data_IF_350101629594
#
_entry.id   IF_350101629594
#
_cell.length_a   1.000
_cell.length_b   1.000
_cell.length_c   1.000
_cell.angle_alpha   90.00
_cell.angle_beta   90.00
_cell.angle_gamma   90.00
#
_symmetry.space_group_name_H-M   'P 1'
#
loop_
_entity.id
_entity.type
_entity.pdbx_description
1 polymer ?
#
# COMPACT_ATOMS: atom_id res chain seq x y z
N UNK A 1 -38.27 84.53 69.17
CA UNK A 1 -37.41 83.33 70.15
C UNK A 1 -38.07 81.61 69.76
N UNK A 2 -37.75 81.22 68.37
CA UNK A 2 -37.92 79.49 68.32
C UNK A 2 -36.43 78.74 67.78
N UNK A 3 -35.84 78.32 68.34
CA UNK A 3 -34.66 77.62 68.56
C UNK A 3 -35.26 75.95 68.01
N UNK A 4 -34.52 75.54 66.33
CA UNK A 4 -34.14 74.81 65.38
C UNK A 4 -33.49 73.72 66.07
N UNK A 5 -34.17 72.60 65.96
CA UNK A 5 -33.57 71.37 66.72
C UNK A 5 -32.82 70.42 65.89
N UNK A 6 -31.69 69.58 66.06
CA UNK A 6 -30.93 69.53 65.16
C UNK A 6 -31.07 67.97 64.43
N UNK A 7 -30.50 67.52 63.05
CA UNK A 7 -31.15 66.56 62.40
C UNK A 7 -30.03 65.64 62.98
N UNK A 8 -30.98 64.16 63.44
CA UNK A 8 -30.33 62.85 63.25
C UNK A 8 -29.98 62.19 62.13
N UNK A 9 -28.24 62.08 62.35
CA UNK A 9 -27.64 61.19 61.04
C UNK A 9 -28.54 59.15 60.74
N UNK A 10 -28.84 59.12 59.70
CA UNK A 10 -28.96 57.93 59.45
C UNK A 10 -27.89 57.02 58.87
N UNK A 11 -27.62 55.98 59.18
CA UNK A 11 -26.57 55.19 58.58
C UNK A 11 -26.89 54.71 57.24
N UNK A 12 -25.75 54.21 56.53
CA UNK A 12 -25.43 54.09 54.88
C UNK A 12 -26.22 53.02 54.86
N UNK A 13 -26.69 52.63 53.06
CA UNK A 13 -27.43 51.75 52.80
C UNK A 13 -26.34 51.77 51.79
N UNK A 14 -25.10 49.56 51.89
CA UNK A 14 -24.44 49.71 51.13
C UNK A 14 -25.65 49.06 49.35
N UNK A 15 -25.35 49.14 48.37
CA UNK A 15 -26.38 48.58 47.56
C UNK A 15 -25.85 47.28 47.15
N UNK A 16 -26.24 46.18 46.84
CA UNK A 16 -26.33 44.61 45.96
C UNK A 16 -25.77 45.05 44.73
N UNK A 17 -24.44 43.79 45.06
CA UNK A 17 -23.51 43.74 43.86
C UNK A 17 -24.33 43.34 42.71
N UNK A 18 -24.70 43.67 41.08
CA UNK A 18 -25.20 43.20 40.31
C UNK A 18 -25.16 41.87 39.80
N UNK A 19 -26.07 41.31 38.82
CA UNK A 19 -26.30 39.65 38.57
C UNK A 19 -25.50 39.83 37.73
N UNK A 20 -24.51 38.95 37.77
CA UNK A 20 -23.06 38.21 36.31
C UNK A 20 -24.30 37.95 35.13
N UNK A 21 -23.87 38.61 33.76
CA UNK A 21 -24.62 38.25 32.54
C UNK A 21 -24.17 36.83 32.20
N UNK A 22 -24.96 35.79 32.03
CA UNK A 22 -24.84 34.51 31.23
C UNK A 22 -24.28 35.04 29.99
N UNK A 23 -22.81 34.10 29.34
CA UNK A 23 -22.37 34.33 28.39
C UNK A 23 -23.54 33.36 27.22
N UNK A 24 -23.78 34.13 26.32
CA UNK A 24 -24.61 33.51 25.20
C UNK A 24 -24.05 32.29 24.55
N UNK A 25 -23.77 31.29 24.84
CA UNK A 25 -23.31 30.18 23.83
C UNK A 25 -24.04 30.21 22.30
N UNK A 26 -23.29 30.71 20.86
CA UNK A 26 -23.68 30.84 19.72
C UNK A 26 -23.73 29.63 19.54
N UNK A 27 -24.92 29.27 18.76
CA UNK A 27 -25.15 27.73 18.57
C UNK A 27 -24.60 27.88 16.85
N UNK A 28 -24.64 26.89 16.52
CA UNK A 28 -23.79 26.80 14.80
C UNK A 28 -25.07 27.03 14.01
N UNK A 29 -24.61 27.23 12.88
CA UNK A 29 -25.20 27.50 11.65
C UNK A 29 -25.82 26.38 10.95
N UNK A 30 -26.91 26.68 10.31
CA UNK A 30 -26.96 25.30 9.32
C UNK A 30 -25.84 25.66 7.97
N UNK A 31 -25.47 26.87 7.62
CA UNK A 31 -24.86 27.25 6.73
C UNK A 31 -23.10 26.61 6.97
N UNK A 32 -22.90 26.85 8.28
CA UNK A 32 -21.35 26.12 8.55
C UNK A 32 -21.34 24.56 8.26
N UNK A 33 -22.82 23.71 8.71
CA UNK A 33 -22.21 22.25 8.35
C UNK A 33 -22.67 21.98 7.47
N UNK A 34 -23.55 22.44 6.61
CA UNK A 34 -23.10 22.59 4.66
C UNK A 34 -21.80 22.93 4.21
N UNK A 35 -20.94 23.98 4.88
CA UNK A 35 -19.84 24.12 3.71
C UNK A 35 -18.79 22.72 4.13
N UNK A 36 -18.82 22.81 5.45
CA UNK A 36 -18.07 21.28 6.31
C UNK A 36 -18.89 20.33 5.35
N UNK A 37 -19.63 19.92 4.93
CA UNK A 37 -20.09 18.70 4.19
C UNK A 37 -19.91 18.74 3.23
N UNK A 38 -20.22 19.90 2.28
CA UNK A 38 -19.45 20.00 0.55
C UNK A 38 -18.01 19.88 1.11
N UNK A 39 -17.01 20.41 1.61
CA UNK A 39 -15.81 20.42 1.59
C UNK A 39 -15.14 19.05 1.59
N UNK A 40 -16.22 17.97 2.70
CA UNK A 40 -15.52 16.71 2.62
C UNK A 40 -16.36 15.96 1.67
N UNK A 41 -16.98 16.19 1.19
CA UNK A 41 -17.65 15.52 -0.32
C UNK A 41 -16.14 15.78 -1.08
N UNK A 42 -16.05 16.55 -1.28
CA UNK A 42 -15.27 17.29 -2.74
C UNK A 42 -13.33 17.08 -2.49
N UNK A 43 -13.11 16.34 -0.95
CA UNK A 43 -11.67 16.30 -0.75
C UNK A 43 -11.99 14.54 -0.76
N UNK A 44 -13.03 13.87 -0.51
CA UNK A 44 -13.59 12.78 -0.86
C UNK A 44 -12.89 12.31 -1.85
N UNK A 45 -13.58 13.04 -3.20
CA UNK A 45 -13.39 12.99 -4.55
C UNK A 45 -11.56 13.32 -5.01
N UNK A 46 -11.28 13.95 -4.23
CA UNK A 46 -9.96 14.25 -4.80
C UNK A 46 -8.91 13.37 -4.64
N UNK A 47 -8.91 12.54 -3.30
CA UNK A 47 -7.74 11.65 -3.28
C UNK A 47 -8.13 10.32 -3.69
N UNK A 48 -9.50 9.79 -4.43
CA UNK A 48 -9.75 8.49 -4.40
C UNK A 48 -8.62 8.40 -5.77
N UNK A 49 -8.05 8.81 -6.42
CA UNK A 49 -7.72 8.24 -8.22
C UNK A 49 -6.30 8.50 -8.15
N UNK A 50 -5.36 9.22 -7.60
CA UNK A 50 -4.11 9.30 -7.66
C UNK A 50 -3.66 8.50 -7.37
N UNK A 51 -3.55 7.41 -6.18
CA UNK A 51 -2.69 6.21 -5.65
C UNK A 51 -2.93 4.67 -6.60
N UNK A 52 -3.47 4.80 -7.66
CA UNK A 52 -3.66 3.37 -8.38
C UNK A 52 -2.55 3.79 -9.13
N UNK A 53 -2.42 4.62 -9.86
CA UNK A 53 -1.94 4.86 -11.44
C UNK A 53 -0.50 5.18 -11.13
N UNK A 54 0.15 5.39 -9.83
CA UNK A 54 1.53 5.07 -9.84
C UNK A 54 2.00 3.86 -8.79
N UNK A 55 1.19 3.04 -8.34
CA UNK A 55 1.59 1.63 -8.01
C UNK A 55 1.76 0.58 -9.57
N UNK A 56 1.46 1.12 -10.48
CA UNK A 56 1.08 -0.19 -11.48
C UNK A 56 2.34 -0.15 -11.92
N UNK A 57 2.89 0.98 -12.42
CA UNK A 57 4.23 0.80 -13.21
C UNK A 57 5.37 0.23 -12.10
N UNK A 58 5.08 0.34 -10.94
CA UNK A 58 6.26 -0.03 -10.22
C UNK A 58 5.73 -1.80 -9.93
N UNK A 59 4.89 -2.38 -9.52
CA UNK A 59 4.22 -3.40 -9.88
C UNK A 59 5.34 -4.68 -11.09
N UNK A 60 5.27 -3.77 -12.44
CA UNK A 60 5.63 -4.11 -13.55
C UNK A 60 7.37 -4.46 -13.44
N UNK A 61 7.93 -3.39 -12.72
CA UNK A 61 9.12 -2.84 -12.72
C UNK A 61 9.67 -4.40 -11.82
N UNK A 62 8.88 -4.59 -10.99
CA UNK A 62 9.70 -5.05 -9.75
C UNK A 62 9.04 -6.22 -10.48
N UNK A 63 8.20 -7.27 -11.13
CA UNK A 63 8.25 -8.47 -11.91
C UNK A 63 9.58 -8.41 -12.44
N UNK A 64 10.38 -7.52 -13.43
CA UNK A 64 10.88 -7.67 -14.32
C UNK A 64 12.37 -8.10 -12.99
N UNK A 65 12.83 -7.43 -12.39
CA UNK A 65 13.48 -7.25 -11.26
C UNK A 65 13.79 -8.93 -10.88
N UNK A 66 12.18 -8.96 -10.12
CA UNK A 66 12.00 -10.71 -10.01
C UNK A 66 12.43 -11.36 -10.85
N UNK A 67 12.11 -11.57 -11.93
CA UNK A 67 12.87 -12.33 -13.53
C UNK A 67 14.35 -12.43 -12.97
N UNK A 68 15.08 -11.36 -13.76
CA UNK A 68 16.16 -11.79 -13.44
C UNK A 68 16.98 -12.00 -12.02
N UNK A 69 16.19 -11.79 -10.78
CA UNK A 69 17.06 -12.86 -9.58
C UNK A 69 16.49 -14.28 -9.76
N UNK A 70 15.70 -14.88 -10.29
CA UNK A 70 15.49 -15.87 -10.70
C UNK A 70 15.94 -16.66 -11.95
N UNK A 71 16.36 -15.85 -12.97
CA UNK A 71 17.20 -16.27 -13.92
C UNK A 71 19.00 -16.23 -13.29
N UNK A 72 19.25 -15.55 -12.54
CA UNK A 72 20.37 -15.94 -11.97
C UNK A 72 20.20 -17.05 -11.05
N UNK A 73 19.50 -17.42 -10.46
CA UNK A 73 19.34 -18.34 -9.35
C UNK A 73 19.35 -19.67 -10.82
N UNK A 74 18.92 -19.92 -11.50
CA UNK A 74 18.83 -20.96 -11.98
C UNK A 74 19.93 -21.05 -13.11
N UNK A 75 20.93 -19.89 -13.09
CA UNK A 75 22.18 -20.27 -13.38
C UNK A 75 22.88 -20.84 -12.82
N UNK A 76 23.31 -20.21 -11.61
CA UNK A 76 24.06 -21.65 -10.30
C UNK A 76 23.08 -22.46 -9.94
N UNK A 77 21.80 -23.22 -10.46
CA UNK A 77 20.96 -24.37 -10.39
C UNK A 77 22.09 -24.92 -11.52
N UNK A 78 22.26 -24.52 -12.57
CA UNK A 78 22.76 -25.10 -13.76
C UNK A 78 23.79 -25.10 -13.54
N UNK A 79 24.62 -24.41 -13.07
CA UNK A 79 26.30 -24.92 -12.82
C UNK A 79 26.71 -25.85 -11.81
N UNK A 80 25.86 -25.52 -10.76
CA UNK A 80 25.82 -27.20 -9.67
C UNK A 80 25.47 -28.81 -10.31
N UNK A 81 24.29 -28.46 -11.44
CA UNK A 81 23.62 -29.54 -11.48
C UNK A 81 23.59 -29.75 -12.81
N UNK A 82 24.54 -29.41 -13.88
CA UNK A 82 24.71 -29.15 -15.37
C UNK A 82 23.35 -28.57 -16.16
N UNK A 83 22.35 -28.76 -15.43
CA UNK A 83 21.15 -28.19 -16.66
C UNK A 83 20.45 -27.42 -15.55
N UNK A 84 19.20 -26.90 -16.09
CA UNK A 84 18.40 -26.07 -15.62
C UNK A 84 17.10 -27.11 -14.91
N UNK A 85 16.52 -27.15 -14.09
CA UNK A 85 15.08 -27.58 -13.65
C UNK A 85 14.39 -27.95 -14.81
N UNK A 86 13.77 -29.42 -14.51
CA UNK A 86 13.11 -30.18 -15.97
C UNK A 86 11.70 -29.08 -15.39
N UNK A 87 10.28 -29.30 -15.91
CA UNK A 87 9.32 -29.04 -15.84
C UNK A 87 8.57 -29.42 -14.68
N UNK A 88 8.93 -30.59 -14.24
CA UNK A 88 8.44 -31.26 -13.01
C UNK A 88 9.14 -30.79 -12.31
N UNK A 89 10.45 -30.48 -11.37
CA UNK A 89 11.17 -30.15 -10.37
C UNK A 89 10.66 -28.32 -10.58
N UNK A 90 10.67 -27.59 -11.84
CA UNK A 90 10.32 -26.26 -11.26
C UNK A 90 11.09 -25.34 -10.69
N UNK A 91 10.63 -24.09 -10.25
CA UNK A 91 11.36 -22.81 -9.65
C UNK A 91 11.18 -23.62 -8.31
N UNK A 92 10.87 -24.23 -8.34
CA UNK A 92 10.65 -25.31 -6.31
C UNK A 92 12.06 -25.79 -6.53
N UNK A 93 12.65 -25.70 -7.40
CA UNK A 93 14.16 -26.77 -7.50
C UNK A 93 15.16 -25.64 -6.62
N UNK A 94 15.01 -24.19 -7.24
CA UNK A 94 16.02 -23.20 -6.69
C UNK A 94 15.32 -23.14 -5.66
N UNK A 95 15.04 -23.32 -4.58
CA UNK A 95 14.09 -23.05 -2.94
C UNK A 95 14.63 -24.26 -2.43
N UNK A 96 14.09 -25.35 -2.99
CA UNK A 96 14.12 -26.98 -2.01
C UNK A 96 15.25 -28.13 -3.22
N UNK A 97 15.96 -28.70 -2.60
CA UNK A 97 16.65 -29.77 -3.11
C UNK A 97 15.50 -30.56 -3.58
N UNK A 98 15.84 -30.77 -5.36
CA UNK A 98 14.60 -31.95 -5.37
C UNK A 98 15.20 -33.14 -5.75
N UNK A 99 14.67 -34.22 -5.44
CA UNK A 99 14.80 -35.33 -4.99
C UNK A 99 15.92 -36.13 -5.90
N UNK A 100 16.72 -36.79 -5.38
CA UNK A 100 18.12 -37.44 -5.94
C UNK A 100 18.96 -36.19 -6.73
N UNK A 101 19.01 -35.16 -6.04
CA UNK A 101 19.88 -33.85 -6.67
C UNK A 101 21.15 -33.94 -5.84
N UNK A 102 22.25 -35.28 -5.86
CA UNK A 102 23.27 -34.91 -5.16
C UNK A 102 24.12 -34.25 -4.81
N UNK A 103 24.19 -33.26 -5.87
CA UNK A 103 24.69 -32.07 -6.50
C UNK A 103 24.51 -30.60 -6.14
N UNK A 104 23.19 -30.66 -5.67
CA UNK A 104 22.22 -29.50 -5.49
C UNK A 104 23.31 -28.68 -4.11
N UNK A 105 23.51 -27.25 -4.47
CA UNK A 105 24.07 -26.66 -3.74
C UNK A 105 23.25 -25.59 -3.25
N UNK A 106 21.88 -25.36 -3.17
CA UNK A 106 21.06 -24.26 -3.22
C UNK A 106 21.28 -24.12 -1.33
N UNK A 107 19.82 -23.05 -1.02
CA UNK A 107 19.25 -22.88 -2.03
C UNK A 107 19.57 -21.37 -3.13
N UNK A 108 18.93 -21.60 -4.08
CA UNK A 108 19.33 -20.34 -4.96
C UNK A 108 18.65 -19.02 -4.82
N UNK A 109 17.83 -18.88 -4.33
CA UNK A 109 16.61 -18.31 -3.88
C UNK A 109 16.33 -18.22 -2.44
N UNK A 110 16.34 -16.71 -1.97
CA UNK A 110 16.28 -17.00 -0.54
C UNK A 110 15.44 -16.85 0.33
N UNK A 111 14.53 -16.89 -0.66
CA UNK A 111 12.71 -17.22 -0.03
C UNK A 111 11.64 -17.66 -1.18
N UNK A 112 11.02 -18.71 -0.84
CA UNK A 112 10.40 -18.60 -1.64
C UNK A 112 9.20 -17.72 -2.09
N UNK A 113 8.73 -17.01 -1.41
CA UNK A 113 7.70 -15.89 -2.05
C UNK A 113 7.98 -14.96 -2.89
N UNK A 114 9.30 -15.43 -3.37
CA UNK A 114 10.49 -14.52 -4.41
C UNK A 114 9.90 -15.63 -6.09
N UNK A 115 9.25 -16.61 -5.68
CA UNK A 115 8.53 -17.17 -6.62
C UNK A 115 7.09 -16.83 -7.17
N UNK A 116 6.62 -15.67 -6.58
CA UNK A 116 5.21 -15.29 -6.79
C UNK A 116 5.71 -13.67 -7.14
N UNK A 117 5.02 -13.49 -8.03
CA UNK A 117 4.81 -12.01 -8.91
C UNK A 117 4.11 -11.30 -7.78
N UNK A 118 4.47 -9.90 -8.52
CA UNK A 118 4.11 -8.86 -7.29
C UNK A 118 2.40 -8.54 -7.53
N UNK A 119 1.96 -9.34 -7.99
CA UNK A 119 0.19 -9.78 -7.98
C UNK A 119 0.27 -10.74 -7.35
N UNK A 120 0.88 -11.63 -6.75
CA UNK A 120 0.68 -12.59 -6.01
C UNK A 120 0.74 -14.20 -7.05
N UNK A 121 0.89 -14.00 -7.89
CA UNK A 121 0.87 -15.09 -8.68
C UNK A 121 2.04 -15.65 -8.85
N UNK A 122 2.09 -17.41 -8.87
CA UNK A 122 3.29 -17.99 -8.98
C UNK A 122 3.52 -17.69 -10.77
N UNK A 123 4.94 -17.28 -10.91
CA UNK A 123 5.68 -17.12 -12.15
C UNK A 123 5.57 -18.51 -12.78
N UNK A 124 5.07 -18.61 -14.04
CA UNK A 124 5.26 -19.61 -15.51
C UNK A 124 6.92 -19.78 -15.83
N UNK A 125 7.17 -21.09 -16.00
CA UNK A 125 8.65 -21.63 -16.10
C UNK A 125 8.01 -22.82 -17.11
N UNK A 126 9.07 -22.79 -18.00
CA UNK A 126 8.68 -24.15 -18.79
C UNK A 126 10.66 -24.34 -19.64
N UNK A 127 10.06 -25.16 -19.92
CA UNK A 127 12.00 -25.96 -20.15
C UNK A 127 12.02 -27.13 -20.90
N UNK A 128 11.71 -27.05 -22.31
CA UNK A 128 12.63 -26.03 -23.11
C UNK A 128 11.94 -24.97 -23.65
N UNK A 129 12.61 -23.91 -23.41
CA UNK A 129 12.00 -22.32 -24.09
C UNK A 129 11.80 -22.73 -25.36
N UNK A 130 10.56 -21.79 -25.42
CA UNK A 130 10.10 -20.98 -27.10
C UNK A 130 11.30 -20.18 -27.54
N UNK A 131 11.09 -20.56 -29.03
CA UNK A 131 12.15 -19.74 -30.09
C UNK A 131 13.36 -20.61 -30.18
N UNK A 132 13.84 -21.72 -29.00
CA UNK A 132 15.19 -22.31 -28.22
C UNK A 132 15.73 -21.95 -27.59
N UNK A 133 15.27 -20.79 -26.92
CA UNK A 133 15.84 -20.45 -25.51
C UNK A 133 16.21 -21.89 -24.76
N UNK A 134 16.80 -21.98 -23.60
CA UNK A 134 16.85 -22.59 -22.49
C UNK A 134 15.59 -23.22 -21.50
N UNK A 135 14.77 -21.84 -21.29
CA UNK A 135 13.63 -21.72 -20.70
C UNK A 135 12.99 -20.58 -20.64
N UNK A 136 11.74 -20.36 -21.10
CA UNK A 136 11.19 -19.25 -20.70
C UNK A 136 10.82 -18.98 -18.87
N UNK A 137 10.20 -17.72 -18.59
CA UNK A 137 9.64 -17.33 -17.60
C UNK A 137 8.78 -16.29 -17.68
N UNK A 138 7.43 -16.16 -17.17
CA UNK A 138 6.50 -14.95 -17.26
C UNK A 138 5.56 -15.25 -16.10
N UNK A 139 5.24 -13.89 -16.29
CA UNK A 139 4.37 -12.97 -15.08
C UNK A 139 3.60 -13.04 -16.12
N UNK A 140 2.17 -13.08 -15.66
CA UNK A 140 0.57 -13.07 -16.40
C UNK A 140 0.31 -11.21 -16.27
N UNK A 141 1.17 -10.97 -15.10
CA UNK A 141 0.42 -9.49 -14.73
C UNK A 141 -0.93 -9.46 -13.62
N UNK A 142 -1.75 -8.32 -13.98
CA UNK A 142 -2.53 -8.28 -12.71
C UNK A 142 -4.11 -9.30 -12.99
N UNK A 143 -4.07 -9.22 -14.39
CA UNK A 143 -5.13 -10.12 -15.00
C UNK A 143 -5.26 -11.60 -14.80
N UNK A 144 -4.03 -12.07 -14.72
CA UNK A 144 -3.47 -13.62 -14.81
C UNK A 144 -3.70 -14.11 -16.35
N UNK A 145 -3.84 -13.32 -17.17
CA UNK A 145 -4.06 -14.18 -18.46
C UNK A 145 -3.16 -13.64 -19.55
N UNK A 146 -3.20 -14.30 -20.67
CA UNK A 146 -1.86 -13.82 -21.74
C UNK A 146 -1.95 -12.46 -22.56
N UNK A 147 -0.76 -11.92 -22.41
CA UNK A 147 -1.43 -10.55 -23.25
C UNK A 147 -1.54 -9.64 -22.47
N UNK A 148 -2.74 -8.67 -22.06
CA UNK A 148 -2.62 -7.68 -21.54
C UNK A 148 -1.91 -5.92 -22.06
N UNK A 149 -2.59 -5.27 -21.37
CA UNK A 149 -1.93 -3.69 -21.89
C UNK A 149 -1.70 -3.08 -20.25
N UNK A 150 -0.95 -2.35 -19.98
CA UNK A 150 -0.58 -1.56 -18.26
C UNK A 150 0.04 -2.61 -17.26
N UNK A 151 -0.78 -2.54 -16.34
CA UNK A 151 -0.75 -3.58 -15.41
C UNK A 151 -0.99 -5.17 -15.77
N UNK A 152 -1.70 -5.36 -16.50
CA UNK A 152 -1.66 -6.78 -17.08
C UNK A 152 -1.29 -7.27 -17.87
N UNK A 153 -0.31 -6.38 -18.77
CA UNK A 153 1.10 -6.53 -19.71
C UNK A 153 1.79 -7.84 -18.91
N UNK A 154 1.68 -9.13 -19.91
CA UNK A 154 2.78 -9.86 -19.45
C UNK A 154 4.37 -9.50 -19.44
N UNK A 155 4.77 -9.74 -18.09
CA UNK A 155 6.30 -9.95 -18.35
C UNK A 155 7.19 -11.22 -18.21
N UNK A 156 7.92 -10.90 -18.96
CA UNK A 156 9.02 -12.59 -19.49
C UNK A 156 10.53 -12.20 -19.44
N UNK A 157 11.18 -13.03 -19.08
CA UNK A 157 12.50 -13.02 -19.66
C UNK A 157 12.89 -12.93 -21.34
N UNK A 158 13.87 -12.50 -21.47
CA UNK A 158 14.38 -11.77 -23.00
C UNK A 158 14.87 -12.67 -23.53
#
# INVERSE_FOLDING_TARGET
>A
MTAKPPLSRSPDRQPAPPPRRARADAGFTLLELLVVVTILVLLTAAVGTVALNFLGGAKQDAARIQIGQIEAGLDLYRLDMGRYPTEREGLEALVSAPTGAARWAGPYLRKRDALEDPWGAPFTYAAPGQGGAPYDLLSLGSDGAEGGEGEAADVRNR
#
